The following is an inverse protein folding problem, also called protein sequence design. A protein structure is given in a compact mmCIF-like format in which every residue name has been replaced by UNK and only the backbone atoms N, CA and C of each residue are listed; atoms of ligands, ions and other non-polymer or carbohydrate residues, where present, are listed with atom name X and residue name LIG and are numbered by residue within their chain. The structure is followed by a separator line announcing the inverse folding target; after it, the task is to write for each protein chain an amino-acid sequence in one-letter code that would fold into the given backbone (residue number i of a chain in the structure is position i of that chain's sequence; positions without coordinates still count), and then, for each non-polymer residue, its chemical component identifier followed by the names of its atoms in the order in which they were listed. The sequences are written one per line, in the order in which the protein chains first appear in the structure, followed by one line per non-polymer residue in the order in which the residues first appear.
data_IF_047760197702
#
_entry.id   IF_047760197702
#
_cell.length_a   1.000
_cell.length_b   1.000
_cell.length_c   1.000
_cell.angle_alpha   90.00
_cell.angle_beta   90.00
_cell.angle_gamma   90.00
#
_symmetry.space_group_name_H-M   'P 1'
#
loop_
_entity.id
_entity.type
_entity.pdbx_description
1 polymer ?
#
# COMPACT_ATOMS: atom_id res chain seq x y z
N UNK A 1 -23.88 40.60 -4.59
CA UNK A 1 -22.46 40.76 -5.90
C UNK A 1 -21.98 39.89 -4.99
N UNK A 2 -21.64 39.08 -5.88
CA UNK A 2 -21.08 37.23 -6.13
C UNK A 2 -19.66 37.16 -5.72
N UNK A 3 -19.64 36.20 -4.33
CA UNK A 3 -18.42 35.43 -3.92
C UNK A 3 -16.98 35.68 -4.75
N UNK A 4 -16.00 36.40 -4.13
CA UNK A 4 -14.68 36.50 -4.51
C UNK A 4 -13.62 36.15 -3.74
N UNK A 5 -13.70 34.97 -3.39
CA UNK A 5 -12.76 34.37 -2.74
C UNK A 5 -12.31 32.70 -2.32
N UNK A 6 -12.49 32.50 -3.31
CA UNK A 6 -12.13 30.86 -3.68
C UNK A 6 -10.74 30.27 -4.59
N UNK A 7 -10.30 31.78 -5.06
CA UNK A 7 -8.97 31.81 -5.55
C UNK A 7 -7.84 31.08 -5.19
N UNK A 8 -6.76 30.11 -4.92
CA UNK A 8 -6.20 29.33 -4.50
C UNK A 8 -4.84 30.75 -4.49
N UNK A 9 -4.62 30.77 -3.04
CA UNK A 9 -3.69 31.97 -3.06
C UNK A 9 -2.04 31.60 -3.90
N UNK A 10 -2.01 30.78 -4.27
CA UNK A 10 -0.69 29.91 -5.27
C UNK A 10 -1.03 29.49 -6.70
N UNK A 11 -0.16 29.70 -7.91
CA UNK A 11 -0.12 29.52 -8.46
C UNK A 11 0.40 28.83 -9.18
N UNK A 12 0.25 27.78 -9.80
CA UNK A 12 1.48 26.53 -10.41
C UNK A 12 2.44 26.85 -10.77
N UNK A 13 3.21 27.80 -11.38
CA UNK A 13 4.24 28.17 -11.70
C UNK A 13 5.14 29.27 -10.55
N UNK A 14 4.63 29.20 -9.61
CA UNK A 14 5.13 29.08 -8.09
C UNK A 14 5.58 28.39 -7.37
N UNK A 15 4.94 27.31 -7.54
CA UNK A 15 5.46 25.48 -6.79
C UNK A 15 5.49 24.59 -8.06
N UNK A 16 7.14 24.53 -7.91
CA UNK A 16 7.65 23.29 -8.85
C UNK A 16 7.15 22.10 -8.37
N UNK A 17 6.31 21.33 -8.41
CA UNK A 17 6.18 19.86 -8.60
C UNK A 17 7.26 18.74 -9.21
N UNK A 18 7.97 18.07 -8.61
CA UNK A 18 8.91 17.51 -9.10
C UNK A 18 7.77 16.43 -10.23
N UNK A 19 8.89 16.02 -11.64
CA UNK A 19 7.90 14.91 -12.48
C UNK A 19 8.04 13.72 -12.15
N UNK A 20 8.95 13.02 -11.19
CA UNK A 20 8.83 11.71 -10.71
C UNK A 20 7.91 11.56 -9.38
N UNK A 21 6.86 12.94 -8.71
CA UNK A 21 6.56 13.11 -7.21
C UNK A 21 5.16 12.07 -7.37
N UNK A 22 4.37 12.17 -8.63
CA UNK A 22 3.29 12.06 -8.94
C UNK A 22 3.15 9.99 -8.38
N UNK A 23 4.21 9.35 -9.69
CA UNK A 23 4.24 8.15 -9.63
C UNK A 23 4.78 7.54 -8.43
N UNK A 24 5.84 8.01 -7.40
CA UNK A 24 6.01 7.65 -6.44
C UNK A 24 5.04 7.67 -5.32
N UNK A 25 3.99 8.57 -5.37
CA UNK A 25 2.96 8.89 -4.48
C UNK A 25 1.43 7.65 -5.19
N UNK A 26 1.62 7.07 -6.69
CA UNK A 26 0.51 6.31 -6.93
C UNK A 26 1.15 4.88 -6.47
N UNK A 27 3.04 4.54 -6.44
CA UNK A 27 3.38 3.38 -6.07
C UNK A 27 3.08 2.97 -4.48
N UNK A 28 3.18 4.15 -3.73
CA UNK A 28 2.83 3.90 -2.58
C UNK A 28 1.50 3.61 -2.09
N UNK A 29 0.66 4.65 -2.50
CA UNK A 29 -0.81 4.07 -2.46
C UNK A 29 -1.28 2.84 -3.07
N UNK A 30 -0.51 2.24 -4.09
CA UNK A 30 -1.22 1.17 -4.47
C UNK A 30 0.11 -0.03 -3.53
N UNK A 31 1.04 0.02 -2.95
CA UNK A 31 1.79 -0.75 -1.65
C UNK A 31 0.62 -0.61 -0.54
N UNK A 32 0.52 0.53 -0.45
CA UNK A 32 -0.41 0.94 1.05
C UNK A 32 -2.27 -0.08 0.76
N UNK A 33 -2.94 0.10 -0.48
CA UNK A 33 -3.92 -0.40 -0.19
C UNK A 33 -3.72 -1.81 -0.67
N UNK A 34 -2.49 -2.75 -0.97
CA UNK A 34 -2.29 -3.98 -1.16
C UNK A 34 -2.10 -4.24 0.60
N UNK A 35 -1.06 -3.97 1.22
CA UNK A 35 -0.92 -4.85 2.37
C UNK A 35 -1.85 -4.35 3.58
N UNK A 36 -2.86 -3.24 3.29
CA UNK A 36 -3.78 -3.03 4.64
C UNK A 36 -3.33 -3.37 6.06
N UNK A 37 -2.19 -2.14 5.80
CA UNK A 37 -1.18 -2.36 7.79
C UNK A 37 -2.31 -1.43 8.59
N UNK A 38 -2.46 -2.51 9.65
CA UNK A 38 -2.87 -1.95 10.49
C UNK A 38 -2.78 -0.36 11.17
N UNK A 39 -0.88 0.12 10.76
CA UNK A 39 -0.28 1.12 11.32
C UNK A 39 0.19 1.47 10.02
N UNK A 40 -0.07 2.80 9.21
CA UNK A 40 0.40 3.31 8.43
C UNK A 40 0.88 3.68 8.53
N UNK A 41 1.46 4.80 9.26
CA UNK A 41 2.74 5.90 9.98
C UNK A 41 3.71 4.78 10.05
N UNK A 42 4.22 3.58 10.71
CA UNK A 42 5.04 2.83 10.93
C UNK A 42 5.54 2.17 9.55
N UNK A 43 4.51 1.77 8.92
CA UNK A 43 4.35 0.77 7.61
C UNK A 43 5.15 1.96 6.52
N UNK A 44 4.62 3.05 6.30
CA UNK A 44 5.33 4.31 5.69
C UNK A 44 6.70 4.61 5.96
N UNK A 45 7.44 4.59 7.04
CA UNK A 45 8.09 4.76 7.31
C UNK A 45 9.53 3.33 7.06
N UNK A 46 8.76 2.27 6.96
CA UNK A 46 9.14 0.82 6.75
C UNK A 46 9.37 1.05 4.97
N UNK A 47 8.44 1.36 4.90
CA UNK A 47 8.35 1.23 2.78
C UNK A 47 9.16 2.10 2.50
N UNK A 48 9.21 3.32 3.03
CA UNK A 48 10.27 4.62 2.24
C UNK A 48 11.92 4.14 2.95
N UNK A 49 11.93 4.08 3.63
CA UNK A 49 13.60 3.14 3.84
C UNK A 49 13.70 2.03 3.02
N UNK A 50 12.96 1.15 2.79
CA UNK A 50 12.86 0.05 2.12
C UNK A 50 13.39 0.71 0.67
N UNK A 51 12.70 1.61 -0.09
CA UNK A 51 13.01 2.23 -1.36
C UNK A 51 14.34 2.68 -1.46
N UNK A 52 14.63 3.40 -0.36
CA UNK A 52 16.28 4.21 -0.49
C UNK A 52 17.37 3.33 -0.05
N UNK A 53 17.03 2.31 0.58
CA UNK A 53 17.72 1.16 0.51
C UNK A 53 17.91 -0.20 -0.68
N UNK A 54 17.31 0.23 -1.88
CA UNK A 54 17.30 -0.86 -2.94
C UNK A 54 16.28 -2.00 -2.31
N UNK A 55 15.70 -2.38 -0.94
CA UNK A 55 14.78 -3.42 -0.66
C UNK A 55 13.77 -3.74 -1.24
N UNK A 56 13.01 -4.79 -1.15
CA UNK A 56 11.51 -4.94 -1.20
C UNK A 56 10.95 -4.39 -0.29
N UNK A 57 9.63 -3.89 -0.84
CA UNK A 57 9.17 -2.59 0.07
C UNK A 57 7.95 -3.90 1.03
N UNK A 58 7.43 -3.72 2.18
CA UNK A 58 6.36 -4.47 2.70
C UNK A 58 5.37 -5.15 1.80
N UNK A 59 5.38 -6.32 1.26
CA UNK A 59 4.27 -7.25 0.55
C UNK A 59 2.91 -7.60 1.53
N UNK A 60 1.77 -7.80 1.36
CA UNK A 60 1.18 -8.54 2.11
C UNK A 60 0.91 -10.04 1.69
N UNK A 61 1.51 -10.94 2.68
CA UNK A 61 1.29 -12.64 2.54
C UNK A 61 -0.20 -12.80 1.71
N UNK A 62 -0.24 -13.05 0.55
CA UNK A 62 -1.68 -13.33 -0.06
C UNK A 62 -2.10 -14.52 0.68
N UNK A 63 -3.44 -14.36 1.01
CA UNK A 63 -4.72 -14.99 1.78
C UNK A 63 -4.84 -16.37 0.83
N UNK A 64 -4.06 -17.65 0.47
CA UNK A 64 -4.40 -18.48 -0.50
C UNK A 64 -5.83 -19.59 0.20
N UNK A 65 -6.52 -19.02 -0.76
CA UNK A 65 -7.84 -19.36 -0.52
C UNK A 65 -8.17 -21.19 -1.03
N UNK A 66 -8.25 -21.62 -0.56
CA UNK A 66 -8.17 -23.07 -0.28
C UNK A 66 -9.64 -23.39 -1.58
N UNK A 67 -9.08 -23.69 -2.79
CA UNK A 67 -10.00 -24.14 -3.38
C UNK A 67 -10.15 -25.79 -3.10
N UNK A 68 -11.42 -26.46 -1.93
CA UNK A 68 -11.71 -27.52 -1.81
C UNK A 68 -12.57 -27.89 -3.06
N UNK A 69 -11.86 -28.60 -3.65
CA UNK A 69 -12.58 -29.49 -5.19
C UNK A 69 -12.64 -30.69 -5.30
N UNK A 70 -11.98 -31.12 -3.85
CA UNK A 70 -12.10 -33.05 -4.06
C UNK A 70 -12.70 -33.24 -2.12
N UNK A 71 -13.41 -34.09 -2.02
CA UNK A 71 -13.51 -34.54 -0.48
C UNK A 71 -11.97 -35.74 0.35
N UNK A 72 -11.26 -34.86 -0.52
CA UNK A 72 -10.09 -36.01 -0.17
C UNK A 72 -8.86 -34.89 0.05
N UNK A 73 -9.33 -33.42 -0.16
CA UNK A 73 -8.34 -32.42 -0.09
C UNK A 73 -8.97 -31.68 1.27
N UNK A 74 -7.88 -31.41 2.50
CA UNK A 74 -8.12 -31.19 3.89
C UNK A 74 -8.35 -29.27 3.46
N UNK A 75 -8.17 -28.67 2.56
CA UNK A 75 -8.34 -27.18 2.54
C UNK A 75 -7.30 -26.61 3.04
N UNK A 76 -6.25 -26.96 3.64
CA UNK A 76 -5.36 -26.43 4.59
C UNK A 76 -3.98 -26.12 3.18
N UNK A 77 -4.15 -24.68 2.81
CA UNK A 77 -2.98 -23.88 2.06
C UNK A 77 -1.49 -23.74 3.32
N UNK A 78 -0.86 -23.80 2.69
CA UNK A 78 0.83 -23.22 3.23
C UNK A 78 0.37 -21.29 3.81
N UNK A 79 -0.38 -21.08 2.97
CA UNK A 79 -1.13 -19.85 3.67
C UNK A 79 -1.82 -19.59 4.92
N UNK A 80 -2.52 -21.08 5.27
CA UNK A 80 -3.73 -20.51 6.16
C UNK A 80 -2.84 -21.69 7.53
N UNK A 81 -2.33 -22.36 7.12
CA UNK A 81 -1.24 -23.10 8.31
C UNK A 81 0.12 -21.53 8.78
N UNK A 82 0.26 -20.97 7.92
CA UNK A 82 0.99 -19.76 8.95
C UNK A 82 0.48 -18.94 9.61
N UNK A 83 -0.96 -18.76 8.96
CA UNK A 83 -2.28 -17.99 9.96
C UNK A 83 -2.03 -18.63 11.48
N UNK A 84 -2.78 -19.53 11.30
CA UNK A 84 -3.19 -20.22 12.42
C UNK A 84 -1.89 -20.71 13.23
N UNK A 85 -0.63 -20.41 12.80
CA UNK A 85 0.67 -21.09 13.73
C UNK A 85 0.58 -19.39 14.61
N UNK A 86 0.60 -18.36 13.61
CA UNK A 86 0.26 -16.77 14.36
C UNK A 86 -0.34 -16.40 15.83
N UNK A 87 -1.82 -17.28 15.70
CA UNK A 87 -2.40 -16.94 16.35
C UNK A 87 -1.91 -17.44 18.24
#
# INVERSE_FOLDING_TARGET
MSSLQDEPYYCSEQIPIPPELPDILLQFSKAAIRTQPTDVLAWSAAYFRALTNGETPPVKERLERPVATQKTDTGLTIGLLKILHRQ
#
